data_IF_600896157806
#
_entry.id   IF_600896157806
#
_cell.length_a   1.000
_cell.length_b   1.000
_cell.length_c   1.000
_cell.angle_alpha   90.00
_cell.angle_beta   90.00
_cell.angle_gamma   90.00
#
_symmetry.space_group_name_H-M   'P 1'
#
loop_
_entity.id
_entity.type
_entity.pdbx_description
1 polymer ?
#
# COMPACT_ATOMS: atom_id res chain seq x y z
N UNK A 1 -10.42 8.44 -7.78
CA UNK A 1 -8.93 7.82 -7.97
C UNK A 1 -8.11 7.29 -6.88
N UNK A 2 -8.18 8.96 -6.31
CA UNK A 2 -8.10 8.33 -4.62
C UNK A 2 -8.07 6.83 -4.19
N UNK A 3 -9.65 6.76 -4.48
CA UNK A 3 -10.09 5.43 -3.48
C UNK A 3 -9.57 3.88 -4.35
N UNK A 4 -9.37 4.12 -4.96
CA UNK A 4 -8.40 2.58 -6.11
C UNK A 4 -7.06 2.77 -5.83
N UNK A 5 -6.10 3.88 -5.10
CA UNK A 5 -4.91 3.67 -5.21
C UNK A 5 -4.83 3.26 -3.55
N UNK A 6 -5.94 3.61 -2.74
CA UNK A 6 -5.90 3.39 -1.04
C UNK A 6 -6.35 1.78 -1.08
N UNK A 7 -7.01 1.33 -2.27
CA UNK A 7 -7.52 -0.08 -2.39
C UNK A 7 -6.34 -1.22 -2.62
N UNK A 8 -5.33 -0.46 -4.09
CA UNK A 8 -4.35 -0.84 -3.68
C UNK A 8 -3.20 -0.90 -2.56
N UNK A 9 -3.21 0.06 -1.90
CA UNK A 9 -2.37 0.30 -0.87
C UNK A 9 -2.91 -0.64 0.08
N UNK A 10 -4.22 -1.01 0.68
CA UNK A 10 -4.66 -1.93 1.03
C UNK A 10 -4.81 -3.38 1.37
N UNK A 11 -4.53 -3.59 -0.01
CA UNK A 11 -4.59 -4.85 -0.55
C UNK A 11 -2.85 -5.55 -0.13
N UNK A 12 -2.00 -4.44 -1.04
CA UNK A 12 -0.12 -5.05 -0.60
C UNK A 12 -0.18 -4.87 0.84
N UNK A 13 -0.80 -4.05 2.37
CA UNK A 13 -0.20 -4.57 3.31
C UNK A 13 -0.83 -5.85 3.67
N UNK A 14 -2.43 -6.23 3.59
CA UNK A 14 -2.90 -7.23 3.65
C UNK A 14 -1.89 -8.41 3.16
N UNK A 15 -1.46 -8.31 2.06
CA UNK A 15 -0.19 -9.31 1.42
C UNK A 15 1.00 -9.86 2.02
N UNK A 16 1.17 -8.73 2.91
CA UNK A 16 2.91 -8.96 3.80
C UNK A 16 2.28 -10.04 4.79
N UNK A 17 1.80 -9.88 6.03
CA UNK A 17 1.13 -10.99 6.62
C UNK A 17 0.69 -12.50 5.99
N UNK A 18 0.07 -12.62 4.60
CA UNK A 18 -0.35 -13.51 4.11
C UNK A 18 0.80 -14.21 3.71
N UNK A 19 1.99 -13.61 3.22
CA UNK A 19 3.62 -14.19 2.57
C UNK A 19 4.33 -14.37 3.59
N UNK A 20 4.07 -14.15 5.03
CA UNK A 20 4.62 -14.18 6.34
C UNK A 20 6.07 -13.08 5.98
N UNK A 21 6.00 -11.91 5.37
CA UNK A 21 7.05 -11.30 5.10
C UNK A 21 7.06 -9.95 6.37
N UNK A 22 6.28 -10.40 7.24
CA UNK A 22 5.80 -9.21 8.24
C UNK A 22 6.13 -10.10 10.01
N UNK A 23 6.31 -9.70 10.88
CA UNK A 23 5.83 -10.40 12.21
C UNK A 23 5.16 -8.95 13.16
N UNK A 24 3.98 -9.15 13.62
CA UNK A 24 3.30 -8.28 14.44
C UNK A 24 3.25 -6.79 13.86
N UNK A 25 3.10 -5.35 13.93
CA UNK A 25 2.89 -4.40 13.26
C UNK A 25 3.99 -3.82 12.47
N UNK A 26 5.40 -4.89 12.00
CA UNK A 26 6.31 -4.44 11.53
C UNK A 26 5.41 -4.33 10.00
N UNK A 27 6.56 -3.60 9.15
CA UNK A 27 6.49 -3.03 7.64
C UNK A 27 4.88 -2.06 7.19
N UNK A 28 5.27 -1.37 6.03
CA UNK A 28 4.17 -0.93 5.32
C UNK A 28 4.40 -0.71 4.01
N UNK A 29 4.05 -0.76 3.16
CA UNK A 29 3.31 -0.85 1.64
C UNK A 29 3.04 0.84 1.44
N UNK A 30 3.46 1.94 0.47
CA UNK A 30 2.98 2.95 0.27
C UNK A 30 2.37 3.20 -1.59
N UNK A 31 2.16 3.61 -2.16
CA UNK A 31 1.87 3.77 -3.61
C UNK A 31 1.99 5.54 -3.61
N UNK A 32 2.49 5.29 -5.00
CA UNK A 32 2.82 7.26 -5.24
C UNK A 32 1.69 7.45 -6.72
N UNK A 33 0.85 7.96 -6.97
CA UNK A 33 0.16 8.59 -8.14
C UNK A 33 0.81 9.53 -8.84
N UNK A 34 1.50 9.42 -9.78
CA UNK A 34 2.41 10.60 -10.56
C UNK A 34 1.47 11.49 -11.23
N UNK A 35 0.48 11.03 -11.73
CA UNK A 35 -0.57 12.02 -12.63
C UNK A 35 -0.91 13.03 -11.71
N UNK A 36 -1.33 12.97 -10.13
CA UNK A 36 -1.03 14.02 -9.62
C UNK A 36 -0.03 15.14 -9.17
N UNK A 37 1.22 14.86 -9.80
CA UNK A 37 2.47 15.40 -9.78
C UNK A 37 2.54 16.82 -9.79
N UNK A 38 2.54 17.19 -8.77
CA UNK A 38 3.27 18.71 -8.37
C UNK A 38 2.98 20.26 -9.30
N UNK A 39 1.94 20.61 -9.57
CA UNK A 39 1.62 22.07 -10.13
C UNK A 39 1.56 23.05 -8.82
#
# INVERSE_FOLDING_TARGET
MLEQLKQQVLEANLALPRHNLVTFTWGNVSAIDRTLGWS
#
